data_IF_660190720494
#
_entry.id   IF_660190720494
#
_cell.length_a   1.000
_cell.length_b   1.000
_cell.length_c   1.000
_cell.angle_alpha   90.00
_cell.angle_beta   90.00
_cell.angle_gamma   90.00
#
_symmetry.space_group_name_H-M   'P 1'
#
loop_
_entity.id
_entity.type
_entity.pdbx_description
1 polymer ?
#
# COMPACT_ATOMS: atom_id res chain seq x y z
N UNK A 1 10.80 4.78 -0.75
CA UNK A 1 10.45 5.81 -2.67
C UNK A 1 10.74 6.67 -1.94
N UNK A 2 11.77 7.38 -3.60
CA UNK A 2 11.71 9.31 -3.26
C UNK A 2 10.71 9.86 -4.06
N UNK A 3 10.69 10.73 -4.19
CA UNK A 3 9.75 12.10 -4.80
C UNK A 3 10.23 12.38 -6.06
N UNK A 4 9.71 12.11 -7.20
CA UNK A 4 10.21 12.87 -8.47
C UNK A 4 9.68 13.72 -9.06
N UNK A 5 10.10 14.65 -9.35
CA UNK A 5 9.04 16.22 -10.75
C UNK A 5 9.23 15.51 -12.33
N UNK A 6 8.24 15.73 -12.52
CA UNK A 6 8.09 15.60 -14.01
C UNK A 6 7.88 16.67 -14.41
N UNK A 7 8.62 17.33 -15.44
CA UNK A 7 8.76 18.37 -16.01
C UNK A 7 8.73 18.45 -17.47
N UNK A 8 7.20 19.00 -18.35
CA UNK A 8 7.40 18.66 -20.34
C UNK A 8 6.31 20.11 -20.24
N UNK A 9 7.46 20.62 -21.08
CA UNK A 9 6.77 22.21 -21.06
C UNK A 9 6.19 23.12 -20.28
N UNK A 10 5.02 23.52 -19.79
CA UNK A 10 4.69 23.90 -19.03
C UNK A 10 3.71 22.83 -17.74
N UNK A 11 3.64 22.27 -18.26
CA UNK A 11 3.29 20.76 -17.22
C UNK A 11 4.28 19.88 -16.32
N UNK A 12 3.68 20.40 -14.80
CA UNK A 12 4.44 19.78 -13.67
C UNK A 12 4.17 18.83 -13.10
N UNK A 13 4.51 17.15 -12.99
CA UNK A 13 3.71 16.41 -12.48
C UNK A 13 4.76 15.72 -11.40
N UNK A 14 4.14 15.40 -9.98
CA UNK A 14 4.60 14.51 -9.16
C UNK A 14 4.85 12.84 -9.41
N UNK A 15 5.96 12.22 -9.48
CA UNK A 15 5.52 10.78 -8.68
C UNK A 15 6.48 9.74 -7.70
N UNK A 16 6.25 8.84 -7.07
CA UNK A 16 6.61 8.14 -6.24
C UNK A 16 7.97 6.87 -7.19
N UNK A 17 9.05 6.57 -6.89
CA UNK A 17 10.42 6.15 -7.35
C UNK A 17 11.11 5.53 -6.63
N UNK A 18 11.57 4.49 -6.90
CA UNK A 18 13.05 3.98 -6.17
C UNK A 18 14.07 4.77 -6.77
N UNK A 19 14.23 4.82 -7.78
CA UNK A 19 15.55 5.62 -8.32
C UNK A 19 14.94 6.50 -9.89
N UNK A 20 16.07 7.25 -10.38
CA UNK A 20 16.12 8.13 -11.79
C UNK A 20 15.75 6.99 -12.61
N UNK A 21 16.11 5.87 -13.11
CA UNK A 21 15.65 5.13 -13.77
C UNK A 21 14.38 4.40 -13.86
N UNK A 22 13.89 3.79 -12.92
CA UNK A 22 12.52 2.93 -11.92
C UNK A 22 11.44 4.65 -12.62
N UNK A 23 11.56 6.10 -12.40
CA UNK A 23 11.02 6.95 -12.44
C UNK A 23 10.96 7.06 -13.92
N UNK A 24 12.31 7.14 -14.72
CA UNK A 24 11.74 7.06 -16.41
C UNK A 24 10.94 5.93 -17.00
N UNK A 25 11.10 4.66 -16.65
CA UNK A 25 10.51 3.66 -16.94
C UNK A 25 9.15 3.92 -16.82
N UNK A 26 8.48 4.20 -15.49
CA UNK A 26 7.30 4.35 -15.38
C UNK A 26 6.38 6.05 -15.36
N UNK A 27 7.22 6.89 -16.29
CA UNK A 27 6.84 8.20 -16.44
C UNK A 27 5.47 8.17 -17.36
N UNK A 28 5.14 7.15 -17.85
CA UNK A 28 3.68 6.46 -18.30
C UNK A 28 2.80 6.87 -17.76
N UNK A 29 2.89 6.27 -16.40
CA UNK A 29 1.95 5.75 -15.32
C UNK A 29 2.08 7.25 -14.61
N UNK A 30 2.55 8.30 -14.45
CA UNK A 30 2.52 9.52 -14.17
C UNK A 30 1.57 10.34 -15.11
N UNK A 31 1.82 10.34 -16.32
CA UNK A 31 1.30 10.28 -17.58
C UNK A 31 1.16 10.11 -18.65
N UNK A 32 -0.14 9.68 -19.29
CA UNK A 32 0.17 8.42 -20.69
C UNK A 32 1.15 8.59 -21.62
N UNK A 33 1.31 10.54 -21.97
CA UNK A 33 1.25 11.41 -22.57
C UNK A 33 2.91 11.58 -22.60
N UNK A 34 3.73 11.28 -21.73
CA UNK A 34 5.15 10.73 -20.87
C UNK A 34 5.69 9.93 -21.26
N UNK A 35 4.82 8.86 -21.91
CA UNK A 35 5.51 7.53 -22.69
C UNK A 35 6.36 8.33 -24.02
N UNK A 36 5.82 9.49 -24.59
CA UNK A 36 6.04 9.67 -26.06
C UNK A 36 6.71 11.08 -26.44
N UNK A 37 7.44 11.52 -25.33
CA UNK A 37 7.75 13.14 -25.24
C UNK A 37 8.95 12.93 -24.19
N UNK A 38 9.15 13.82 -24.71
CA UNK A 38 10.82 13.89 -23.06
C UNK A 38 10.24 14.44 -22.35
N UNK A 39 10.67 14.21 -21.47
CA UNK A 39 9.99 14.80 -20.05
C UNK A 39 11.55 14.84 -19.20
N UNK A 40 11.59 15.82 -18.59
CA UNK A 40 12.77 16.08 -17.44
C UNK A 40 12.34 15.43 -16.45
N UNK A 41 12.92 14.91 -15.93
CA UNK A 41 12.94 14.35 -14.10
C UNK A 41 13.98 14.31 -13.15
N UNK A 42 13.59 15.04 -12.32
CA UNK A 42 14.62 15.29 -10.87
C UNK A 42 14.25 14.53 -9.98
N UNK A 43 15.14 14.37 -9.04
CA UNK A 43 14.61 13.73 -7.72
C UNK A 43 13.95 14.99 -6.95
N UNK A 44 13.28 15.46 -5.95
CA UNK A 44 12.84 16.27 -5.02
C UNK A 44 13.33 16.20 -3.82
N UNK A 45 14.36 17.23 -3.53
CA UNK A 45 15.36 17.28 -2.52
C UNK A 45 14.71 18.54 -2.05
N UNK A 46 14.06 18.44 -0.57
CA UNK A 46 13.97 19.65 0.36
C UNK A 46 15.34 19.66 1.21
N UNK A 47 15.91 20.92 1.44
CA UNK A 47 16.86 21.04 2.11
C UNK A 47 16.21 21.44 3.50
N UNK A 48 17.13 20.58 4.61
CA UNK A 48 16.99 20.37 6.17
C UNK A 48 15.38 19.33 6.36
N UNK A 49 15.08 18.80 5.29
CA UNK A 49 13.50 18.06 5.39
C UNK A 49 14.03 16.35 4.90
N UNK A 50 13.46 15.59 5.10
CA UNK A 50 13.41 14.31 4.86
C UNK A 50 12.22 13.58 4.25
N UNK A 51 11.58 13.74 3.00
CA UNK A 51 10.99 13.28 2.23
C UNK A 51 10.31 11.84 2.40
N UNK A 52 9.29 11.43 3.10
CA UNK A 52 8.98 9.60 3.45
C UNK A 52 7.93 9.19 2.89
N UNK A 53 8.19 8.67 1.18
CA UNK A 53 7.17 8.70 1.00
C UNK A 53 6.41 6.89 0.81
N UNK A 54 5.24 6.49 1.88
CA UNK A 54 5.01 5.45 2.81
C UNK A 54 3.53 5.44 1.07
N UNK A 55 3.12 4.38 0.93
CA UNK A 55 2.21 3.63 0.10
C UNK A 55 0.65 4.13 0.40
N UNK A 56 0.06 4.51 0.00
CA UNK A 56 -1.32 4.86 1.04
C UNK A 56 -1.89 4.00 0.19
N UNK A 57 -2.33 3.28 0.75
CA UNK A 57 -2.65 1.88 -0.21
C UNK A 57 -1.58 0.54 0.50
N UNK A 58 -1.15 -0.06 1.47
CA UNK A 58 -1.26 -1.02 2.07
C UNK A 58 -2.52 -1.69 1.26
N UNK A 59 -2.53 -2.32 0.23
CA UNK A 59 -3.50 -3.82 0.48
C UNK A 59 -3.39 -4.09 1.56
N UNK A 60 -4.10 -3.99 2.70
CA UNK A 60 -4.80 -4.44 3.56
C UNK A 60 -5.79 -5.30 2.32
N UNK A 61 -5.28 -6.64 1.63
CA UNK A 61 -5.51 -7.02 0.83
C UNK A 61 -5.11 -8.15 0.76
N UNK A 62 -3.77 -8.46 0.72
CA UNK A 62 -2.89 -10.05 0.72
C UNK A 62 -3.29 -10.66 1.70
N UNK A 63 -3.19 -9.52 3.54
CA UNK A 63 -3.80 -10.50 4.30
C UNK A 63 -5.45 -11.08 4.57
N UNK A 64 -6.20 -10.11 3.62
CA UNK A 64 -7.46 -10.04 3.99
C UNK A 64 -7.88 -11.17 3.19
N UNK A 65 -7.81 -11.98 2.49
CA UNK A 65 -8.19 -12.67 1.63
C UNK A 65 -8.24 -14.28 2.54
N UNK A 66 -7.65 -14.22 3.65
CA UNK A 66 -7.55 -15.22 3.97
C UNK A 66 -8.26 -15.94 5.28
N UNK A 67 -8.75 -14.71 5.80
CA UNK A 67 -10.18 -14.78 7.40
C UNK A 67 -11.46 -13.86 6.39
N UNK A 68 -11.46 -13.30 5.11
CA UNK A 68 -12.99 -12.97 4.35
C UNK A 68 -12.94 -14.12 3.72
N UNK A 69 -12.54 -15.06 3.57
CA UNK A 69 -12.67 -16.20 2.74
C UNK A 69 -13.46 -17.60 3.71
N UNK A 70 -12.89 -17.42 4.91
CA UNK A 70 -13.69 -18.24 5.86
C UNK A 70 -14.93 -17.62 6.50
N UNK A 71 -15.53 -19.06 6.86
CA UNK A 71 -16.70 -19.14 7.38
C UNK A 71 -16.77 -18.75 8.82
N UNK A 72 -17.78 -18.73 9.33
CA UNK A 72 -17.66 -18.08 10.84
C UNK A 72 -17.20 -19.09 11.93
N UNK A 73 -17.72 -20.43 11.76
CA UNK A 73 -16.95 -21.84 12.51
C UNK A 73 -15.54 -22.04 12.26
N UNK A 74 -15.37 -22.02 11.48
CA UNK A 74 -13.55 -22.06 10.97
C UNK A 74 -12.81 -20.94 11.18
N UNK A 75 -13.42 -19.18 11.52
CA UNK A 75 -12.75 -18.66 12.49
C UNK A 75 -12.90 -18.28 13.70
N UNK A 76 -13.89 -19.12 14.27
CA UNK A 76 -13.98 -19.53 15.55
C UNK A 76 -12.81 -20.32 15.65
N UNK A 77 -12.38 -21.32 15.40
CA UNK A 77 -11.95 -22.79 15.58
C UNK A 77 -10.38 -21.88 15.53
N UNK A 78 -10.07 -21.38 14.72
CA UNK A 78 -8.62 -20.40 14.22
C UNK A 78 -8.78 -19.77 15.43
N UNK A 79 -9.30 -18.62 15.82
CA UNK A 79 -9.05 -17.95 17.36
C UNK A 79 -9.08 -18.65 18.44
N UNK A 80 -9.74 -19.70 18.05
CA UNK A 80 -9.61 -20.87 19.57
C UNK A 80 -8.16 -21.51 19.73
N UNK A 81 -7.39 -22.23 18.20
CA UNK A 81 -5.96 -22.38 18.03
C UNK A 81 -5.02 -21.73 18.46
N UNK A 82 -5.17 -20.41 18.42
CA UNK A 82 -4.20 -19.59 18.43
C UNK A 82 -4.35 -18.33 20.35
N UNK A 83 -5.26 -19.05 20.93
CA UNK A 83 -5.61 -18.36 21.86
C UNK A 83 -6.20 -17.06 22.32
N UNK A 84 -6.78 -17.15 21.34
CA UNK A 84 -7.06 -15.11 20.63
C UNK A 84 -8.41 -14.71 21.41
N UNK A 85 -8.21 -14.03 22.34
CA UNK A 85 -9.94 -14.05 22.75
C UNK A 85 -10.91 -13.28 21.99
N UNK A 86 -11.72 -14.46 22.10
CA UNK A 86 -13.28 -13.57 21.33
C UNK A 86 -14.50 -13.86 22.26
N UNK A 87 -15.78 -13.48 22.03
CA UNK A 87 -17.20 -13.04 22.26
C UNK A 87 -17.66 -14.12 21.31
N UNK A 88 -18.53 -14.86 21.78
CA UNK A 88 -19.43 -15.49 20.83
C UNK A 88 -20.24 -15.07 20.26
N UNK A 89 -20.89 -13.53 20.69
CA UNK A 89 -22.05 -12.81 19.95
C UNK A 89 -21.49 -11.38 19.17
N UNK A 90 -20.22 -11.86 19.21
CA UNK A 90 -19.52 -11.10 18.12
C UNK A 90 -20.04 -11.21 16.68
N UNK A 91 -20.66 -10.02 15.69
CA UNK A 91 -20.68 -10.74 14.36
C UNK A 91 -19.01 -10.95 13.30
N UNK A 92 -19.47 -11.35 11.82
CA UNK A 92 -18.14 -11.70 11.28
C UNK A 92 -17.49 -11.02 10.98
N UNK A 93 -17.30 -10.03 10.71
CA UNK A 93 -16.57 -8.52 10.80
C UNK A 93 -16.14 -8.41 11.94
N UNK A 94 -16.15 -8.58 13.13
CA UNK A 94 -15.56 -8.60 14.27
C UNK A 94 -14.73 -9.79 14.56
N UNK A 95 -14.92 -10.43 14.69
CA UNK A 95 -14.25 -12.16 14.56
C UNK A 95 -12.69 -11.79 13.53
N UNK A 96 -12.80 -11.45 12.37
CA UNK A 96 -12.26 -11.34 11.37
C UNK A 96 -10.94 -10.29 11.90
N UNK A 97 -11.45 -9.02 11.90
CA UNK A 97 -10.36 -8.19 12.84
C UNK A 97 -10.02 -8.49 13.45
N UNK A 98 -10.19 -9.50 14.89
CA UNK A 98 -9.35 -10.01 16.07
C UNK A 98 -8.31 -10.85 15.34
N UNK A 99 -9.19 -11.49 14.49
CA UNK A 99 -7.86 -12.72 13.76
C UNK A 99 -6.60 -12.05 13.13
N UNK A 100 -7.19 -11.19 11.93
CA UNK A 100 -6.44 -10.18 11.78
C UNK A 100 -5.20 -9.36 12.94
N UNK A 101 -5.80 -9.04 13.83
CA UNK A 101 -5.03 -8.18 14.50
C UNK A 101 -3.95 -8.90 15.35
N UNK A 102 -4.31 -10.34 15.62
CA UNK A 102 -3.82 -11.42 16.18
C UNK A 102 -2.65 -12.34 15.24
N UNK A 103 -2.83 -12.24 13.60
CA UNK A 103 -1.45 -12.78 13.27
C UNK A 103 -0.71 -11.61 12.58
N UNK A 104 -0.93 -10.31 12.95
CA UNK A 104 -0.58 -9.37 12.55
C UNK A 104 0.92 -8.98 14.30
N UNK A 105 0.88 -9.53 15.11
CA UNK A 105 1.44 -9.73 16.42
C UNK A 105 2.79 -11.06 16.38
N UNK A 106 2.24 -11.56 15.44
CA UNK A 106 3.19 -12.63 15.68
C UNK A 106 3.96 -12.76 14.48
#
# INVERSE_FOLDING_TARGET
MNLFKYTCGFDERYGAAVNARDAYERRAEVDPTFGFIEVKIEEVIVPHHVITIRPTGDKAGSNDAFFQNMERPELIEWLKANHVHYVPQWGDQRLREAALAAKTQN
#
